data_IF_514295132540
#
_entry.id   IF_514295132540
#
_cell.length_a   1.000
_cell.length_b   1.000
_cell.length_c   1.000
_cell.angle_alpha   90.00
_cell.angle_beta   90.00
_cell.angle_gamma   90.00
#
_symmetry.space_group_name_H-M   'P 1'
#
loop_
_entity.id
_entity.type
_entity.pdbx_description
1 polymer ?
#
# COMPACT_ATOMS: atom_id res chain seq x y z
N UNK A 1 -5.81 -0.91 12.91
CA UNK A 1 -4.56 -2.29 12.23
C UNK A 1 -5.10 -3.68 11.80
N UNK A 2 -4.83 -4.41 10.63
CA UNK A 2 -5.62 -5.02 10.02
C UNK A 2 -5.12 -6.73 10.61
N UNK A 3 -5.12 -6.86 11.85
CA UNK A 3 -4.86 -8.15 12.57
C UNK A 3 -5.47 -9.50 11.98
N UNK A 4 -7.29 -8.76 11.69
CA UNK A 4 -8.09 -10.13 11.60
C UNK A 4 -7.65 -10.44 10.05
N UNK A 5 -7.23 -9.61 9.30
CA UNK A 5 -6.74 -10.27 8.03
C UNK A 5 -5.57 -11.26 7.82
N UNK A 6 -4.65 -10.34 8.52
CA UNK A 6 -3.35 -11.54 9.32
C UNK A 6 -3.48 -12.91 9.82
N UNK A 7 -4.49 -12.73 10.57
CA UNK A 7 -4.73 -14.33 11.19
C UNK A 7 -5.65 -14.57 10.37
N UNK A 8 -6.12 -14.43 9.37
CA UNK A 8 -7.45 -15.54 8.49
C UNK A 8 -6.26 -15.65 7.27
N UNK A 9 -5.34 -14.84 6.92
CA UNK A 9 -4.28 -15.36 6.22
C UNK A 9 -3.03 -16.28 6.45
N UNK A 10 -2.97 -16.49 7.88
CA UNK A 10 -2.47 -17.77 8.27
C UNK A 10 -2.68 -18.73 8.60
N UNK A 11 -4.18 -18.32 8.65
CA UNK A 11 -5.18 -19.85 8.85
C UNK A 11 -5.07 -20.28 7.62
N UNK A 12 -4.55 -19.78 6.11
CA UNK A 12 -5.12 -20.29 5.10
C UNK A 12 -3.43 -20.90 4.64
N UNK A 13 -2.70 -20.99 5.31
CA UNK A 13 -1.42 -21.32 5.21
C UNK A 13 -0.21 -20.19 4.99
N UNK A 14 -0.26 -19.05 4.63
CA UNK A 14 0.45 -17.59 4.47
C UNK A 14 1.09 -17.39 5.97
N UNK A 15 2.38 -16.96 6.00
CA UNK A 15 3.28 -16.22 6.77
C UNK A 15 2.39 -14.77 6.42
N UNK A 16 2.00 -14.05 7.78
CA UNK A 16 1.62 -12.59 7.43
C UNK A 16 2.15 -11.65 7.97
N UNK A 17 2.94 -10.77 7.40
CA UNK A 17 4.25 -9.42 8.04
C UNK A 17 3.42 -8.58 8.33
N UNK A 18 3.22 -7.72 9.32
CA UNK A 18 2.74 -6.31 9.18
C UNK A 18 3.97 -5.33 9.61
N UNK A 19 3.85 -4.29 8.89
CA UNK A 19 4.98 -3.25 8.70
C UNK A 19 4.54 -2.11 8.85
N UNK A 20 4.78 -1.59 10.14
CA UNK A 20 4.70 -0.44 11.00
C UNK A 20 5.93 0.78 10.38
N UNK A 21 5.52 1.80 9.82
CA UNK A 21 5.89 2.83 8.93
C UNK A 21 6.32 3.77 9.71
N UNK A 22 7.25 3.85 10.85
CA UNK A 22 7.67 5.30 11.64
C UNK A 22 7.07 6.25 11.08
N UNK A 23 6.73 7.45 11.61
CA UNK A 23 6.24 8.66 11.27
C UNK A 23 4.86 8.82 10.28
N UNK A 24 4.23 7.83 9.83
CA UNK A 24 3.02 7.87 8.99
C UNK A 24 2.08 6.17 9.36
N UNK A 25 2.64 5.98 11.01
CA UNK A 25 1.36 4.77 11.24
C UNK A 25 0.38 5.61 12.17
N UNK A 26 -0.38 4.58 12.68
CA UNK A 26 -1.60 5.05 13.01
C UNK A 26 -1.25 6.09 15.33
N UNK A 27 -0.48 6.04 14.82
CA UNK A 27 0.38 6.30 16.55
C UNK A 27 0.20 8.15 16.08
N UNK A 28 0.29 8.58 15.02
CA UNK A 28 0.65 10.33 14.38
C UNK A 28 -1.40 10.32 14.62
N UNK A 29 -2.17 9.47 14.53
CA UNK A 29 -3.74 9.97 14.16
C UNK A 29 -4.30 9.84 15.92
N UNK A 30 -3.48 9.04 16.73
CA UNK A 30 -3.88 8.16 18.00
C UNK A 30 -4.04 9.85 18.73
N UNK A 31 -3.21 10.46 18.69
CA UNK A 31 -3.02 11.74 19.60
C UNK A 31 -3.96 12.99 19.14
N UNK A 32 -5.02 13.07 18.04
CA UNK A 32 -5.98 13.70 17.61
C UNK A 32 -6.82 13.89 18.52
N UNK A 33 -6.99 15.10 18.81
CA UNK A 33 -8.03 15.38 20.08
C UNK A 33 -9.75 15.81 18.42
N UNK A 34 -9.48 15.58 17.16
CA UNK A 34 -11.11 15.37 16.76
C UNK A 34 -10.97 15.14 15.63
N UNK A 35 -11.67 14.76 15.09
CA UNK A 35 -11.81 14.01 13.26
C UNK A 35 -11.20 15.21 12.75
N UNK A 36 -11.44 16.36 12.50
CA UNK A 36 -10.93 17.46 11.57
C UNK A 36 -9.50 17.23 11.74
N UNK A 37 -9.01 17.08 13.04
CA UNK A 37 -7.56 17.20 13.23
C UNK A 37 -6.71 16.28 12.81
N UNK A 38 -7.31 15.34 12.81
CA UNK A 38 -6.80 13.70 12.42
C UNK A 38 -6.94 13.96 10.94
N UNK A 39 -7.70 14.33 10.38
CA UNK A 39 -8.13 14.53 9.13
C UNK A 39 -7.03 15.35 8.69
N UNK A 40 -6.35 16.52 9.43
CA UNK A 40 -5.02 17.35 8.92
C UNK A 40 -4.05 16.43 9.24
N UNK A 41 -3.59 15.97 10.19
CA UNK A 41 -2.54 15.30 10.42
C UNK A 41 -2.04 13.96 9.36
N UNK A 42 -3.73 13.37 8.96
CA UNK A 42 -3.05 12.40 7.70
C UNK A 42 -3.04 13.20 6.90
N UNK A 43 -3.75 14.43 6.12
CA UNK A 43 -3.20 15.28 4.91
C UNK A 43 -2.10 15.62 4.36
N UNK A 44 -1.22 15.89 5.97
CA UNK A 44 0.27 16.31 5.73
C UNK A 44 1.40 15.10 5.86
N UNK A 45 0.72 14.15 6.32
CA UNK A 45 1.74 13.01 5.90
C UNK A 45 1.79 12.03 5.07
N UNK A 46 0.60 12.07 4.08
CA UNK A 46 -0.17 11.78 2.63
C UNK A 46 0.77 12.59 1.72
N UNK A 47 1.03 13.86 1.79
CA UNK A 47 2.05 14.99 1.00
C UNK A 47 3.42 14.90 1.23
N UNK A 48 3.68 13.71 2.58
CA UNK A 48 5.23 14.31 2.65
C UNK A 48 5.96 13.70 2.42
N UNK A 49 7.12 13.92 1.64
CA UNK A 49 8.25 13.02 0.73
C UNK A 49 8.65 12.32 1.51
N UNK A 50 9.14 12.25 2.34
CA UNK A 50 10.15 11.70 3.20
C UNK A 50 9.28 10.38 4.08
N UNK A 51 7.96 10.67 4.50
CA UNK A 51 7.14 9.68 4.69
C UNK A 51 7.16 8.66 3.54
N UNK A 52 7.05 9.18 2.01
CA UNK A 52 6.45 8.55 0.97
C UNK A 52 8.08 7.82 0.32
N UNK A 53 9.28 8.07 0.92
CA UNK A 53 10.96 7.45 0.89
C UNK A 53 10.63 6.92 1.79
N UNK A 54 10.66 6.70 3.03
CA UNK A 54 10.30 5.90 4.29
C UNK A 54 9.73 4.44 3.80
N UNK A 55 8.51 4.70 3.60
CA UNK A 55 7.76 3.69 3.41
C UNK A 55 7.78 2.87 2.26
N UNK A 56 8.83 3.69 0.80
CA UNK A 56 9.16 2.51 0.19
C UNK A 56 10.25 1.95 0.16
N UNK A 57 10.90 2.49 0.86
CA UNK A 57 12.55 1.76 1.49
C UNK A 57 12.20 0.71 2.60
N UNK A 58 11.22 0.90 3.33
CA UNK A 58 10.84 -0.04 4.44
C UNK A 58 9.87 -1.48 3.46
N UNK A 59 9.62 -1.58 2.40
CA UNK A 59 9.39 -2.55 1.82
C UNK A 59 10.15 -3.45 1.56
N UNK A 60 11.24 -3.29 0.48
CA UNK A 60 12.50 -4.12 -0.17
C UNK A 60 13.31 -4.48 1.50
N UNK A 61 13.61 -3.21 2.49
CA UNK A 61 13.93 -3.89 4.01
C UNK A 61 13.83 -4.68 4.27
N UNK A 62 12.53 -4.82 4.59
CA UNK A 62 11.88 -6.32 5.32
C UNK A 62 12.04 -7.66 4.11
N UNK A 63 11.76 -7.71 3.13
CA UNK A 63 11.83 -8.44 2.18
C UNK A 63 13.00 -8.99 2.05
N UNK A 64 14.04 -8.50 2.26
CA UNK A 64 15.47 -8.70 2.18
C UNK A 64 16.06 -9.35 3.60
N UNK A 65 15.81 -9.32 4.53
CA UNK A 65 15.53 -9.84 6.15
C UNK A 65 14.81 -10.96 6.01
N UNK A 66 13.49 -10.80 5.01
CA UNK A 66 13.29 -12.72 5.13
C UNK A 66 13.89 -13.63 4.14
N UNK A 67 14.69 -13.01 3.75
CA UNK A 67 15.64 -13.65 2.64
C UNK A 67 16.76 -14.14 2.84
N UNK A 68 17.59 -13.33 3.87
CA UNK A 68 18.24 -13.60 4.99
C UNK A 68 17.79 -14.57 6.00
N UNK A 69 16.59 -14.50 6.67
CA UNK A 69 15.97 -15.36 7.90
C UNK A 69 15.99 -16.81 6.47
N UNK A 70 15.03 -16.97 5.80
CA UNK A 70 14.78 -18.07 5.01
C UNK A 70 16.45 -18.85 4.36
N UNK A 71 17.54 -17.97 4.04
CA UNK A 71 18.52 -18.95 4.13
C UNK A 71 19.71 -19.20 5.13
N UNK A 72 19.33 -19.13 6.60
CA UNK A 72 19.92 -19.81 7.52
C UNK A 72 19.14 -19.17 9.01
N UNK A 73 19.40 -19.93 9.89
CA UNK A 73 18.80 -19.96 11.39
C UNK A 73 17.52 -20.75 11.24
N UNK A 74 16.53 -20.77 12.15
CA UNK A 74 15.21 -21.04 12.49
C UNK A 74 14.28 -20.93 11.80
N UNK A 75 14.62 -20.14 10.82
CA UNK A 75 13.64 -19.83 9.77
C UNK A 75 13.42 -20.34 8.64
N UNK A 76 15.06 -20.87 8.38
CA UNK A 76 15.97 -21.59 7.10
C UNK A 76 14.82 -22.57 6.10
N UNK A 77 14.93 -22.16 4.93
CA UNK A 77 13.59 -22.93 4.41
C UNK A 77 12.10 -23.02 4.37
N UNK A 78 11.54 -21.97 5.60
CA UNK A 78 10.06 -21.72 5.77
C UNK A 78 9.51 -20.99 5.27
N UNK A 79 9.89 -19.87 4.06
CA UNK A 79 9.27 -18.45 3.39
C UNK A 79 9.52 -19.21 1.57
N UNK A 80 8.25 -19.62 1.20
CA UNK A 80 8.04 -19.50 -0.38
C UNK A 80 8.45 -17.83 -0.84
N UNK A 81 9.26 -17.21 -1.08
CA UNK A 81 9.63 -16.21 -1.34
C UNK A 81 9.37 -15.63 -2.84
N UNK A 82 9.08 -17.00 -3.86
CA UNK A 82 8.82 -16.09 -5.19
C UNK A 82 7.39 -16.22 -5.00
N UNK A 83 6.35 -16.39 -3.91
CA UNK A 83 5.01 -15.87 -4.09
C UNK A 83 4.35 -14.54 -3.06
N UNK A 84 5.50 -13.89 -2.79
CA UNK A 84 5.12 -12.64 -2.42
C UNK A 84 3.91 -12.07 -2.65
N UNK A 85 2.94 -11.74 -1.70
CA UNK A 85 1.72 -10.48 -2.23
C UNK A 85 1.79 -9.51 -0.81
N UNK A 86 1.09 -8.25 -1.39
CA UNK A 86 1.02 -7.03 -0.69
C UNK A 86 -0.06 -6.74 -0.51
N UNK A 87 -1.08 -6.45 0.52
CA UNK A 87 -2.07 -5.65 1.22
C UNK A 87 -1.91 -4.73 1.94
N UNK A 88 -2.47 -3.31 1.48
CA UNK A 88 -2.78 -2.29 2.63
C UNK A 88 -4.19 -1.56 1.95
N UNK A 89 -4.68 -0.91 3.30
CA UNK A 89 -5.64 0.13 3.49
C UNK A 89 -5.17 1.79 3.12
N UNK A 90 -5.99 2.29 2.78
CA UNK A 90 -5.74 3.31 2.35
C UNK A 90 -4.51 4.43 2.10
N UNK A 91 -3.55 4.13 3.04
CA UNK A 91 -2.01 5.04 2.94
C UNK A 91 -0.85 3.93 1.98
N UNK A 92 -1.40 2.61 2.83
CA UNK A 92 -1.21 1.60 2.61
C UNK A 92 -1.39 0.64 1.02
N UNK A 93 -2.52 0.73 0.90
CA UNK A 93 -2.89 0.92 -0.42
C UNK A 93 -2.30 1.01 -1.53
N UNK A 94 -2.16 3.11 -1.51
CA UNK A 94 -1.50 3.15 -1.79
C UNK A 94 0.15 2.85 -2.45
N UNK A 95 0.97 2.39 -0.76
CA UNK A 95 2.05 1.92 -0.81
C UNK A 95 2.58 0.73 -1.74
N UNK A 96 1.11 -0.19 -1.43
CA UNK A 96 0.83 -1.13 -2.65
C UNK A 96 0.77 -0.86 -4.09
N UNK A 97 0.47 0.29 -4.54
CA UNK A 97 0.48 0.23 -6.01
C UNK A 97 1.56 1.13 -6.33
N UNK A 98 1.98 1.99 -5.99
CA UNK A 98 4.06 1.98 -6.04
C UNK A 98 4.36 0.74 -5.87
N UNK A 99 4.55 0.09 -4.94
CA UNK A 99 5.42 -1.15 -5.19
C UNK A 99 4.78 -2.22 -6.10
N UNK A 100 4.05 -2.13 -6.89
CA UNK A 100 3.28 -2.55 -8.09
C UNK A 100 3.79 -1.95 -9.59
N UNK A 101 4.63 -0.68 -8.95
CA UNK A 101 4.56 -0.34 -10.18
C UNK A 101 4.24 0.96 -10.72
N UNK A 102 3.40 1.48 -10.10
CA UNK A 102 2.50 2.93 -9.85
C UNK A 102 3.69 4.15 -10.11
N UNK A 103 3.30 5.01 -11.61
CA UNK A 103 4.77 5.90 -11.71
C UNK A 103 4.48 6.82 -10.63
N UNK A 104 5.33 7.50 -9.89
CA UNK A 104 5.53 8.72 -9.23
C UNK A 104 5.72 9.78 -9.45
N UNK A 105 5.28 10.36 -10.57
CA UNK A 105 5.85 11.68 -11.21
C UNK A 105 7.19 11.40 -11.79
N UNK A 106 8.28 12.59 -11.53
CA UNK A 106 9.24 12.54 -12.29
C UNK A 106 10.07 11.39 -11.49
N UNK A 107 9.51 10.90 -10.93
CA UNK A 107 10.48 9.53 -10.03
C UNK A 107 10.54 8.10 -10.68
N UNK A 108 9.23 8.32 -11.32
CA UNK A 108 9.56 7.03 -12.35
C UNK A 108 8.58 6.09 -11.48
N UNK A 109 8.98 4.47 -11.56
CA UNK A 109 8.82 3.29 -10.85
C UNK A 109 9.76 2.73 -10.03
N UNK A 110 10.33 4.06 -9.01
CA UNK A 110 11.58 4.12 -8.59
C UNK A 110 11.34 3.20 -7.27
N UNK A 111 9.93 2.79 -6.32
CA UNK A 111 9.60 2.25 -5.41
C UNK A 111 8.76 0.76 -5.88
N UNK A 112 8.89 0.35 -7.02
CA UNK A 112 8.59 -1.11 -7.50
C UNK A 112 9.05 -1.89 -7.00
N UNK A 113 9.01 -2.99 -6.56
CA UNK A 113 9.37 -3.98 -5.80
C UNK A 113 9.12 -5.07 -6.69
N UNK A 114 9.59 -5.86 -7.65
CA UNK A 114 9.76 -6.83 -8.32
C UNK A 114 9.14 -8.38 -7.82
N UNK A 115 9.90 -8.20 -6.49
CA UNK A 115 9.75 -9.60 -5.80
C UNK A 115 7.90 -9.52 -5.27
N UNK A 116 7.28 -8.74 -5.33
CA UNK A 116 5.87 -8.71 -4.93
C UNK A 116 5.32 -9.16 -6.44
N UNK A 117 4.25 -10.25 -6.36
CA UNK A 117 3.97 -11.21 -7.14
C UNK A 117 2.22 -10.48 -7.38
N UNK A 118 1.37 -10.28 -6.18
CA UNK A 118 0.04 -9.98 -6.05
C UNK A 118 -0.36 -8.69 -5.03
N UNK A 119 -1.09 -7.68 -5.41
CA UNK A 119 -1.34 -6.90 -4.54
C UNK A 119 -2.98 -7.28 -3.89
N UNK A 120 -3.62 -6.72 -2.28
CA UNK A 120 -4.79 -6.42 -2.41
C UNK A 120 -4.94 -4.92 -2.07
N UNK A 121 -5.83 -4.17 -2.39
CA UNK A 121 -6.41 -2.75 -2.09
C UNK A 121 -7.21 -2.22 -1.48
N UNK A 122 -7.67 -2.35 -0.18
CA UNK A 122 -8.54 -1.73 0.14
C UNK A 122 -8.80 -0.43 0.69
N UNK A 123 -9.80 0.19 0.23
CA UNK A 123 -9.59 1.76 -0.12
C UNK A 123 -8.44 2.47 -0.67
N UNK A 124 -8.29 2.25 -2.07
CA UNK A 124 -7.27 2.39 -2.90
C UNK A 124 -7.30 4.12 -3.28
N UNK A 125 -6.35 5.02 -3.47
CA UNK A 125 -6.19 6.53 -3.52
C UNK A 125 -6.52 6.37 -4.95
N UNK A 126 -7.14 7.66 -4.44
CA UNK A 126 -7.21 8.24 -6.15
C UNK A 126 -5.91 8.78 -7.27
N UNK A 127 -6.27 8.34 -8.25
CA UNK A 127 -5.60 9.01 -9.30
C UNK A 127 -5.17 10.38 -9.14
N UNK A 128 -3.80 10.96 -9.31
CA UNK A 128 -2.85 12.35 -9.52
C UNK A 128 -4.05 12.76 -10.69
N UNK A 129 -4.74 13.94 -10.27
CA UNK A 129 -5.12 14.91 -10.95
C UNK A 129 -4.48 15.43 -12.11
N UNK A 130 -3.12 16.04 -11.55
CA UNK A 130 -2.10 16.40 -12.70
C UNK A 130 -0.69 15.69 -13.13
N UNK A 131 -1.53 14.25 -13.47
CA UNK A 131 -0.76 13.24 -14.24
C UNK A 131 -1.94 12.17 -15.13
N UNK A 132 -1.50 11.79 -16.17
CA UNK A 132 -1.81 11.10 -17.37
C UNK A 132 -2.31 9.70 -16.00
N UNK A 133 -3.33 9.45 -16.16
CA UNK A 133 -3.86 8.17 -15.38
C UNK A 133 -3.64 6.67 -15.98
N UNK A 134 -3.45 7.00 -17.05
CA UNK A 134 -2.99 6.05 -18.28
C UNK A 134 -1.32 5.42 -18.29
N UNK A 135 -0.97 6.98 -18.38
CA UNK A 135 0.65 6.48 -17.54
C UNK A 135 0.94 6.33 -16.23
N UNK A 136 0.20 6.77 -15.53
CA UNK A 136 0.61 6.48 -14.10
C UNK A 136 0.50 5.22 -14.12
N UNK A 137 -0.49 4.37 -14.58
CA UNK A 137 -0.66 2.75 -13.70
C UNK A 137 -0.53 2.12 -15.36
N UNK A 138 0.52 2.69 -16.47
CA UNK A 138 0.99 1.84 -17.52
C UNK A 138 2.24 0.68 -16.98
N UNK A 139 2.86 0.91 -15.61
CA UNK A 139 3.91 -0.02 -15.77
C UNK A 139 3.76 -1.25 -14.21
N UNK A 140 2.02 -1.36 -13.93
CA UNK A 140 1.85 -2.04 -13.10
C UNK A 140 1.52 -3.34 -13.99
N UNK A 141 1.85 -4.37 -13.58
CA UNK A 141 2.10 -5.67 -14.49
C UNK A 141 1.31 -7.12 -13.67
N UNK A 142 1.50 -6.67 -12.65
CA UNK A 142 0.87 -8.07 -11.19
C UNK A 142 -0.63 -7.99 -11.37
N UNK A 143 -0.93 -8.88 -10.73
CA UNK A 143 -2.68 -8.53 -10.47
C UNK A 143 -2.92 -8.25 -9.13
N UNK A 144 -4.35 -6.64 -9.43
CA UNK A 144 -4.45 -6.44 -8.24
C UNK A 144 -6.11 -6.69 -7.73
N UNK A 145 -6.29 -7.03 -6.28
CA UNK A 145 -7.58 -6.94 -5.89
C UNK A 145 -8.29 -5.78 -5.39
N UNK A 146 -8.74 -5.14 -5.60
CA UNK A 146 -9.49 -4.03 -5.26
C UNK A 146 -10.80 -3.94 -4.55
N UNK A 147 -10.66 -3.30 -3.19
CA UNK A 147 -12.01 -3.46 -2.34
C UNK A 147 -12.27 -2.01 -2.02
N UNK A 148 -13.29 -1.45 -2.06
CA UNK A 148 -13.71 -0.05 -1.57
C UNK A 148 -15.38 -0.30 -1.73
N UNK A 149 -16.13 0.88 -0.50
CA UNK A 149 -17.37 0.85 -0.17
C UNK A 149 -17.80 2.17 -1.14
N UNK A 150 -19.20 1.99 -1.22
CA UNK A 150 -20.33 2.86 -2.10
C UNK A 150 -20.02 4.20 -1.58
N UNK A 151 -19.65 4.07 0.08
CA UNK A 151 -19.44 5.26 1.10
C UNK A 151 -18.42 5.65 1.87
N UNK A 152 -17.74 4.95 0.85
CA UNK A 152 -16.06 5.40 1.47
C UNK A 152 -15.51 6.67 0.86
N UNK A 153 -16.19 7.68 1.10
CA UNK A 153 -15.43 9.06 1.05
C UNK A 153 -14.23 8.98 1.89
N UNK A 154 -13.46 10.08 1.41
CA UNK A 154 -11.90 10.69 2.05
C UNK A 154 -12.33 11.81 2.91
N UNK A 155 -12.57 11.71 4.41
CA UNK A 155 -12.91 13.04 5.05
C UNK A 155 -11.57 13.90 4.91
N UNK A 156 -10.55 14.02 4.11
CA UNK A 156 -9.64 14.39 3.54
C UNK A 156 -9.80 15.23 2.59
N UNK A 157 -10.89 14.33 1.59
CA UNK A 157 -10.70 15.33 0.25
C UNK A 157 -12.06 15.03 -0.58
N UNK A 158 -13.24 15.75 0.82
CA UNK A 158 -14.84 16.01 -0.16
C UNK A 158 -15.18 14.80 0.06
N UNK A 159 -16.55 15.18 -0.40
CA UNK A 159 -17.64 14.32 -0.66
C UNK A 159 -17.35 13.97 -2.05
N UNK A 160 -18.16 12.64 -2.40
CA UNK A 160 -17.93 12.31 -3.99
C UNK A 160 -16.81 11.21 -4.13
N UNK A 161 -15.77 11.03 -3.38
CA UNK A 161 -14.70 10.95 -3.69
C UNK A 161 -14.58 9.18 -3.30
N UNK A 162 -15.68 8.45 -2.84
CA UNK A 162 -16.21 6.96 -3.30
C UNK A 162 -16.08 6.37 -4.47
N UNK A 163 -16.46 7.20 -5.45
CA UNK A 163 -16.86 6.73 -6.50
C UNK A 163 -15.71 6.83 -7.37
N UNK A 164 -14.38 7.84 -7.35
CA UNK A 164 -13.36 8.18 -7.75
C UNK A 164 -12.26 6.72 -7.25
N UNK A 165 -12.07 6.37 -6.06
CA UNK A 165 -11.68 5.00 -5.65
C UNK A 165 -11.92 3.97 -6.86
N UNK A 166 -12.96 3.87 -7.61
CA UNK A 166 -12.63 2.83 -8.72
C UNK A 166 -12.13 2.75 -9.60
N UNK A 167 -11.76 4.16 -9.74
CA UNK A 167 -10.55 4.78 -11.37
C UNK A 167 -9.69 3.96 -11.19
N UNK A 168 -8.42 3.29 -10.01
CA UNK A 168 -7.50 2.66 -10.27
C UNK A 168 -7.74 1.50 -11.07
N UNK A 169 -8.62 0.72 -10.54
CA UNK A 169 -9.31 -0.65 -11.33
C UNK A 169 -9.33 -0.91 -12.70
N UNK A 170 -10.09 0.43 -12.94
CA UNK A 170 -10.53 1.11 -14.69
C UNK A 170 -9.13 1.00 -15.14
N UNK A 171 -8.09 1.66 -15.04
CA UNK A 171 -6.77 2.29 -15.81
C UNK A 171 -5.66 1.12 -15.50
N UNK A 172 -5.43 0.14 -14.62
CA UNK A 172 -4.61 -0.95 -14.38
C UNK A 172 -4.65 -1.96 -15.25
N UNK A 173 -3.72 -1.90 -15.71
CA UNK A 173 -3.89 -3.08 -17.06
C UNK A 173 -4.40 -4.64 -16.68
N UNK A 174 -3.90 -4.75 -15.37
CA UNK A 174 -3.90 -6.24 -14.94
C UNK A 174 -4.66 -6.68 -13.86
N UNK A 175 -6.04 -5.43 -13.70
CA UNK A 175 -6.99 -5.77 -12.20
C UNK A 175 -8.31 -6.53 -12.35
#
# INVERSE_FOLDING_TARGET
>A
TASYFGRALAGSGYVSIHIQHPGSDGELVSQARSQEEAGQILRASLGNLENFLNRSNDIPFVIDGLERRNNSGPWAGRFDLSRIGMAGHSYGARSTMFAAGELVGPMGDFAKEPRIKAGVLLSPDLPRRDFDPNRQFGNVRIPLFHITGTLDDVLAMGSGSASRRTQPFKLIPYS
#
